data_IF_366792147957
#
_entry.id   IF_366792147957
#
_cell.length_a   1.000
_cell.length_b   1.000
_cell.length_c   1.000
_cell.angle_alpha   90.00
_cell.angle_beta   90.00
_cell.angle_gamma   90.00
#
_symmetry.space_group_name_H-M   'P 1'
#
loop_
_entity.id
_entity.type
_entity.pdbx_description
1 polymer ?
#
# COMPACT_ATOMS: atom_id res chain seq x y z
N UNK A 1 -6.81 18.51 13.61
CA UNK A 1 -6.28 16.84 12.86
C UNK A 1 -5.67 17.17 11.79
N UNK A 2 -4.57 17.18 11.50
CA UNK A 2 -3.86 16.64 10.33
C UNK A 2 -3.82 15.32 9.93
N UNK A 3 -4.00 14.71 8.81
CA UNK A 3 -3.91 13.48 7.97
C UNK A 3 -2.14 13.64 7.61
N UNK A 4 -1.32 12.71 7.68
CA UNK A 4 0.33 12.81 7.53
C UNK A 4 0.85 11.61 6.86
N UNK A 5 1.38 11.40 5.81
CA UNK A 5 2.10 10.31 5.21
C UNK A 5 3.23 9.91 6.09
N UNK A 6 3.32 9.00 6.37
CA UNK A 6 5.35 8.22 7.10
C UNK A 6 5.46 7.03 6.51
N UNK A 7 7.09 7.37 6.15
CA UNK A 7 7.30 6.27 5.57
C UNK A 7 8.14 5.47 6.52
N UNK A 8 8.61 4.55 5.56
CA UNK A 8 9.45 3.57 6.71
C UNK A 8 10.56 3.71 7.53
N UNK A 9 11.29 5.07 6.94
CA UNK A 9 12.30 5.19 7.67
C UNK A 9 12.23 6.20 8.78
N UNK A 10 11.03 6.96 8.52
CA UNK A 10 10.41 8.05 9.57
C UNK A 10 9.87 7.65 10.63
N UNK A 11 9.19 5.79 10.49
CA UNK A 11 8.35 5.35 11.92
C UNK A 11 9.26 5.48 12.77
N UNK A 12 8.36 5.45 13.81
CA UNK A 12 8.46 5.80 15.62
C UNK A 12 8.08 4.77 16.00
N UNK A 13 8.89 4.39 17.30
CA UNK A 13 8.16 3.52 18.24
C UNK A 13 6.59 3.22 18.55
N UNK A 14 6.35 5.03 18.74
CA UNK A 14 4.66 4.97 19.17
C UNK A 14 3.81 4.09 17.18
N UNK A 15 4.35 4.63 16.10
CA UNK A 15 4.22 4.13 15.39
C UNK A 15 3.71 2.75 15.41
N UNK A 16 4.77 2.26 15.90
CA UNK A 16 5.05 0.95 16.16
C UNK A 16 4.19 0.35 17.38
N UNK A 17 3.48 0.85 17.95
CA UNK A 17 2.83 0.59 19.22
C UNK A 17 0.86 0.67 18.53
N UNK A 18 1.09 1.80 17.93
CA UNK A 18 -0.38 1.86 17.07
C UNK A 18 -0.78 0.72 15.89
N UNK A 19 0.21 0.33 15.47
CA UNK A 19 0.27 -0.67 14.75
C UNK A 19 0.13 -2.01 15.65
N UNK A 20 0.45 -2.57 16.38
CA UNK A 20 -0.11 -3.88 17.11
C UNK A 20 -1.49 -4.02 17.45
N UNK A 21 -1.98 -2.49 17.86
CA UNK A 21 -3.41 -2.40 17.96
C UNK A 21 -4.43 -1.75 17.10
N UNK A 22 -3.65 -2.35 15.62
CA UNK A 22 -4.45 -1.66 14.32
C UNK A 22 -5.55 -2.42 13.84
N UNK A 23 -6.64 -2.28 13.37
CA UNK A 23 -8.05 -3.16 12.89
C UNK A 23 -8.46 -2.69 12.00
N UNK A 24 -8.40 -3.27 10.87
CA UNK A 24 -8.82 -3.42 9.60
C UNK A 24 -9.80 -4.43 9.17
N UNK A 25 -10.30 -5.39 10.15
CA UNK A 25 -11.03 -6.31 10.21
C UNK A 25 -12.15 -6.17 11.37
N UNK A 26 -13.42 -6.91 11.75
CA UNK A 26 -13.88 -7.42 12.45
C UNK A 26 -13.40 -8.39 13.07
N UNK A 27 -13.27 -8.61 14.48
CA UNK A 27 -13.28 -10.03 15.18
C UNK A 27 -14.21 -11.13 14.43
N UNK A 28 -13.21 -12.45 13.47
CA UNK A 28 -13.99 -13.05 12.92
C UNK A 28 -14.66 -13.13 11.76
N UNK A 29 -13.93 -11.93 11.04
CA UNK A 29 -13.91 -11.60 9.66
C UNK A 29 -13.55 -12.53 8.63
N UNK A 30 -13.81 -12.37 7.42
CA UNK A 30 -12.43 -13.59 6.61
C UNK A 30 -11.15 -13.48 6.58
N UNK A 31 -11.00 -14.71 6.24
CA UNK A 31 -9.49 -14.84 6.05
C UNK A 31 -8.70 -13.88 5.38
N UNK A 32 -9.40 -13.26 4.14
CA UNK A 32 -8.19 -12.66 3.29
C UNK A 32 -8.45 -10.85 4.12
N UNK A 33 -9.09 -10.85 4.88
CA UNK A 33 -9.30 -9.74 5.79
C UNK A 33 -8.66 -9.69 7.26
N UNK A 34 -8.33 -10.88 7.49
CA UNK A 34 -8.07 -11.24 9.04
C UNK A 34 -6.29 -11.37 8.60
N UNK A 35 -5.71 -11.68 7.80
CA UNK A 35 -4.57 -12.27 7.39
C UNK A 35 -3.54 -10.71 7.74
N UNK A 36 -4.49 -10.21 6.46
CA UNK A 36 -3.54 -8.80 6.52
C UNK A 36 -3.39 -7.58 7.94
N UNK A 37 -4.39 -7.96 8.48
CA UNK A 37 -4.95 -7.55 10.16
C UNK A 37 -3.76 -8.25 10.98
N UNK A 38 -3.58 -9.21 10.84
CA UNK A 38 -2.42 -9.75 11.86
C UNK A 38 -1.06 -9.90 11.47
N UNK A 39 -0.78 -9.47 10.20
CA UNK A 39 0.98 -9.51 9.83
C UNK A 39 0.78 -7.70 10.15
N UNK A 40 -0.05 -7.12 9.81
CA UNK A 40 1.02 -5.75 10.11
C UNK A 40 0.65 -5.54 11.59
N UNK A 41 0.00 -6.22 12.75
CA UNK A 41 0.31 -6.04 13.95
C UNK A 41 1.35 -6.73 14.79
N UNK A 42 1.65 -7.74 13.59
CA UNK A 42 3.03 -8.54 14.12
C UNK A 42 4.44 -8.24 13.59
N UNK A 43 4.61 -7.86 12.40
CA UNK A 43 5.76 -6.78 11.62
C UNK A 43 6.07 -5.84 12.59
N UNK A 44 7.29 -5.69 12.09
CA UNK A 44 8.27 -4.70 12.68
C UNK A 44 8.63 -3.81 11.69
N UNK A 45 8.31 -2.64 11.70
CA UNK A 45 8.05 -1.39 10.94
C UNK A 45 9.74 -0.62 11.32
N UNK A 46 10.30 -1.29 11.84
CA UNK A 46 11.79 -0.82 12.38
C UNK A 46 12.99 -1.42 11.46
N UNK A 47 12.48 -2.69 10.83
CA UNK A 47 13.39 -3.56 10.37
C UNK A 47 12.54 -4.05 9.10
N UNK A 48 12.49 -3.35 8.38
CA UNK A 48 12.19 -3.61 6.98
C UNK A 48 13.22 -4.34 6.34
N UNK A 49 12.79 -5.67 5.40
CA UNK A 49 13.48 -6.25 4.20
C UNK A 49 13.84 -5.34 3.47
N UNK A 50 15.39 -5.30 2.59
CA UNK A 50 16.04 -5.01 1.79
C UNK A 50 14.60 -5.40 0.35
N UNK A 51 14.47 -4.04 0.00
CA UNK A 51 13.64 -3.31 -1.33
C UNK A 51 11.98 -3.76 -0.91
N UNK A 52 11.68 -4.02 0.12
CA UNK A 52 10.45 -3.22 0.82
C UNK A 52 10.00 -2.35 1.20
N UNK A 53 9.36 -1.70 0.90
CA UNK A 53 9.15 -0.34 1.06
C UNK A 53 7.75 -0.38 1.77
N UNK A 54 7.57 0.95 3.47
CA UNK A 54 6.26 0.98 3.85
C UNK A 54 5.74 2.45 4.18
N UNK A 55 4.57 2.45 4.01
CA UNK A 55 4.19 4.07 3.79
C UNK A 55 2.64 3.81 5.14
N UNK A 56 2.65 4.91 6.12
CA UNK A 56 1.64 5.21 7.00
C UNK A 56 0.69 6.01 6.69
N UNK A 57 -0.39 6.04 6.50
CA UNK A 57 -1.51 7.17 7.14
C UNK A 57 -1.54 7.80 8.39
N UNK A 58 -1.49 8.69 8.98
CA UNK A 58 -1.46 8.53 10.31
C UNK A 58 -2.07 10.04 10.09
N UNK A 59 -3.48 9.99 11.14
CA UNK A 59 -4.03 11.21 12.02
C UNK A 59 -3.36 11.37 13.24
N UNK A 60 -2.52 13.04 13.17
CA UNK A 60 -2.23 13.25 14.36
C UNK A 60 -3.17 13.77 15.25
N UNK A 61 -3.14 13.37 16.67
CA UNK A 61 -4.10 13.97 17.86
C UNK A 61 -3.85 15.12 18.27
N UNK A 62 -4.34 15.87 18.48
CA UNK A 62 -4.24 17.00 19.60
C UNK A 62 -3.28 16.58 20.84
N UNK A 63 -3.39 16.00 21.16
CA UNK A 63 -1.92 14.95 22.35
C UNK A 63 -1.20 14.31 21.43
N UNK A 64 0.40 15.09 21.89
CA UNK A 64 1.68 14.37 20.92
C UNK A 64 2.11 13.14 21.22
N UNK A 65 1.24 12.41 22.04
CA UNK A 65 1.82 10.94 22.15
C UNK A 65 0.89 9.81 21.48
N UNK A 66 -0.10 10.22 20.75
CA UNK A 66 -0.75 9.47 19.96
C UNK A 66 -1.22 9.65 18.36
N UNK A 67 0.02 9.51 17.82
CA UNK A 67 -0.36 9.44 16.46
C UNK A 67 -0.74 7.91 16.27
N UNK A 68 -2.14 8.72 15.55
CA UNK A 68 -3.03 7.01 15.05
C UNK A 68 -2.90 6.88 13.63
N UNK A 69 -2.55 5.34 13.89
CA UNK A 69 -2.63 4.63 12.40
C UNK A 69 -3.75 4.20 11.71
N UNK A 70 -4.16 4.71 11.17
CA UNK A 70 -5.42 4.63 10.19
C UNK A 70 -5.16 4.33 8.51
N UNK A 71 -4.16 3.96 8.00
CA UNK A 71 -3.81 3.41 6.83
C UNK A 71 -2.30 2.45 6.95
N UNK A 72 -2.01 1.65 6.19
CA UNK A 72 -1.03 0.49 6.32
C UNK A 72 -0.96 0.10 4.69
N UNK A 73 0.11 0.58 4.06
CA UNK A 73 0.48 -0.28 2.69
C UNK A 73 1.53 -0.64 2.70
N UNK A 74 2.40 -1.91 2.50
CA UNK A 74 3.67 -2.42 2.29
C UNK A 74 3.91 -2.87 0.61
N UNK A 75 4.92 -2.64 0.19
CA UNK A 75 4.71 -2.68 -1.02
C UNK A 75 6.39 -2.72 -1.40
N UNK A 76 7.23 -3.04 -2.98
CA UNK A 76 8.33 -2.97 -2.96
C UNK A 76 8.83 -3.87 -4.13
N UNK A 77 10.08 -3.97 -4.93
CA UNK A 77 10.25 -4.24 -5.60
C UNK A 77 10.34 -6.23 -5.77
N UNK A 78 9.90 -6.89 -6.24
CA UNK A 78 9.61 -8.60 -6.35
C UNK A 78 11.27 -9.29 -5.92
N UNK A 79 11.47 -9.41 -4.88
CA UNK A 79 12.72 -10.04 -4.87
C UNK A 79 12.84 -11.63 -5.83
N UNK A 80 12.02 -12.42 -5.64
CA UNK A 80 11.53 -13.92 -6.33
C UNK A 80 11.24 -14.02 -7.81
N UNK A 81 11.75 -13.13 -9.02
CA UNK A 81 11.59 -12.85 -10.43
C UNK A 81 12.24 -13.55 -11.33
N UNK A 82 11.93 -14.64 -11.89
CA UNK A 82 12.83 -15.05 -12.57
C UNK A 82 13.41 -13.71 -13.37
N UNK A 83 14.75 -13.48 -14.49
CA UNK A 83 15.03 -12.29 -15.16
C UNK A 83 14.45 -11.46 -15.85
N UNK A 84 13.17 -12.33 -16.52
CA UNK A 84 11.84 -11.42 -17.21
C UNK A 84 11.22 -10.32 -16.03
N UNK A 85 11.15 -10.91 -15.03
CA UNK A 85 10.52 -10.06 -14.10
C UNK A 85 11.58 -8.92 -12.71
N UNK A 86 12.43 -9.08 -13.20
CA UNK A 86 13.66 -8.35 -12.07
C UNK A 86 13.31 -6.61 -12.33
N UNK A 87 13.00 -5.64 -11.19
CA UNK A 87 12.84 -4.72 -11.19
C UNK A 87 10.95 -4.46 -11.33
N UNK A 88 10.20 -5.51 -11.46
CA UNK A 88 8.84 -5.50 -11.21
C UNK A 88 8.28 -4.96 -9.30
N UNK A 89 7.86 -4.15 -9.30
CA UNK A 89 6.89 -3.92 -8.25
C UNK A 89 5.74 -4.68 -7.75
N UNK A 90 5.47 -4.75 -6.60
CA UNK A 90 4.10 -5.62 -5.79
C UNK A 90 4.20 -4.57 -4.69
N UNK A 91 2.58 -4.66 -4.49
CA UNK A 91 1.94 -4.77 -3.36
C UNK A 91 1.19 -5.41 -2.63
N UNK A 92 2.60 -5.79 -1.80
CA UNK A 92 1.64 -6.77 -0.83
C UNK A 92 0.67 -6.59 0.47
N UNK A 93 0.79 -5.83 0.50
CA UNK A 93 -0.49 -5.34 1.70
C UNK A 93 -0.96 -3.83 1.27
N UNK A 94 -2.33 -3.66 1.83
CA UNK A 94 -2.61 -2.28 1.70
C UNK A 94 -4.40 -2.19 2.57
N UNK A 95 -3.97 -1.55 4.00
CA UNK A 95 -5.48 -1.58 4.73
C UNK A 95 -5.96 -0.48 5.11
N UNK A 96 -7.16 0.25 5.46
CA UNK A 96 -7.33 0.79 6.56
C UNK A 96 -8.06 0.71 7.64
N UNK A 97 -8.10 1.46 8.75
CA UNK A 97 -8.61 0.91 10.21
C UNK A 97 -9.78 1.04 9.91
N UNK A 98 -10.85 0.44 10.42
CA UNK A 98 -11.98 0.06 10.95
C UNK A 98 -12.71 1.24 10.83
N UNK A 99 -12.57 2.02 11.71
CA UNK A 99 -13.12 3.75 12.14
C UNK A 99 -12.56 4.31 11.11
N UNK A 100 -11.68 4.38 9.84
CA UNK A 100 -11.49 4.98 8.86
C UNK A 100 -12.51 4.54 7.83
N UNK A 101 -13.40 3.33 7.36
CA UNK A 101 -14.24 3.31 6.52
C UNK A 101 -15.07 4.09 6.01
N UNK A 102 -15.27 4.85 4.40
CA UNK A 102 -16.33 5.54 3.82
C UNK A 102 -15.07 6.88 3.90
N UNK A 103 -14.01 7.03 4.45
CA UNK A 103 -13.65 8.27 4.38
C UNK A 103 -12.36 8.91 3.07
N UNK A 104 -12.32 7.42 2.17
CA UNK A 104 -11.63 7.44 1.09
C UNK A 104 -9.70 7.86 1.49
N UNK A 105 -9.85 7.04 2.33
CA UNK A 105 -8.17 7.12 2.96
C UNK A 105 -7.59 6.40 2.12
N UNK A 106 -8.52 4.78 1.61
CA UNK A 106 -7.76 3.79 0.92
C UNK A 106 -7.35 4.86 -0.65
N UNK A 107 -7.91 5.42 -0.49
CA UNK A 107 -7.57 6.42 -2.41
C UNK A 107 -6.35 7.29 -2.14
N UNK A 108 -6.66 7.63 -1.02
CA UNK A 108 -5.18 8.43 -0.49
C UNK A 108 -4.06 7.92 -0.54
N UNK A 109 -4.12 6.70 0.22
CA UNK A 109 -2.84 5.89 0.55
C UNK A 109 -2.19 5.27 -0.85
N UNK A 110 -3.48 4.43 -1.54
CA UNK A 110 -2.60 3.79 -2.52
C UNK A 110 -2.31 5.23 -4.14
N UNK A 111 -3.03 6.17 -4.02
CA UNK A 111 -2.47 6.82 -4.80
C UNK A 111 -1.11 7.87 -4.74
N UNK A 112 -0.67 7.88 -3.32
CA UNK A 112 0.93 7.82 -2.77
C UNK A 112 1.85 7.22 -2.90
N UNK A 113 1.48 5.70 -2.65
CA UNK A 113 1.96 4.68 -2.65
C UNK A 113 2.14 4.38 -4.66
N UNK A 114 1.57 4.19 -5.55
CA UNK A 114 1.68 4.55 -7.06
C UNK A 114 2.71 5.43 -7.67
N UNK A 115 2.17 6.93 -7.21
CA UNK A 115 3.35 7.57 -7.31
C UNK A 115 4.93 8.06 -6.80
N UNK A 116 5.09 7.07 -5.83
CA UNK A 116 6.53 6.50 -5.20
C UNK A 116 6.86 5.29 -6.32
N UNK A 117 6.08 4.58 -6.59
CA UNK A 117 6.43 3.65 -7.31
C UNK A 117 6.79 3.57 -8.78
N UNK A 118 6.07 4.86 -8.97
CA UNK A 118 6.04 5.38 -10.88
C UNK A 118 7.84 5.99 -10.68
N UNK A 119 8.29 6.93 -9.93
CA UNK A 119 9.33 8.06 -9.31
C UNK A 119 10.25 6.93 -8.86
N UNK A 120 10.41 5.95 -8.06
CA UNK A 120 11.33 4.69 -8.12
C UNK A 120 11.79 4.27 -9.40
N UNK A 121 10.57 3.77 -10.35
CA UNK A 121 10.67 2.79 -11.54
C UNK A 121 11.58 3.80 -12.26
N UNK A 122 11.17 5.15 -12.51
CA UNK A 122 11.70 6.46 -13.31
C UNK A 122 13.14 6.38 -13.05
N UNK A 123 13.44 6.48 -11.56
CA UNK A 123 14.99 7.23 -11.37
C UNK A 123 15.68 5.65 -11.20
N UNK A 124 15.35 5.14 -11.45
CA UNK A 124 16.29 3.12 -11.01
C UNK A 124 15.95 2.40 -12.56
N UNK A 125 15.37 3.14 -13.83
CA UNK A 125 15.36 2.38 -14.58
C UNK A 125 14.92 0.98 -14.63
N UNK A 126 13.69 0.80 -13.44
CA UNK A 126 13.32 -0.62 -13.45
C UNK A 126 11.78 -0.73 -14.49
N UNK A 127 11.50 -2.09 -14.95
CA UNK A 127 9.86 -2.26 -15.28
C UNK A 127 8.88 -1.30 -15.01
N UNK A 128 7.81 -0.75 -14.99
CA UNK A 128 7.07 -0.15 -14.86
C UNK A 128 5.96 -0.44 -14.47
N UNK A 129 5.99 -1.87 -13.97
CA UNK A 129 4.90 -2.79 -13.66
C UNK A 129 4.52 -2.97 -12.13
N UNK A 130 3.57 -2.85 -11.74
CA UNK A 130 3.02 -3.00 -10.54
C UNK A 130 1.48 -4.22 -10.62
N UNK A 131 2.55 -5.17 -9.64
CA UNK A 131 1.16 -6.21 -9.10
C UNK A 131 1.04 -6.19 -8.19
N UNK A 132 -0.82 -6.92 -8.03
CA UNK A 132 -1.12 -7.31 -6.88
C UNK A 132 -1.64 -8.34 -6.79
N UNK A 133 -2.33 -9.33 -5.35
CA UNK A 133 -2.59 -10.18 -5.45
C UNK A 133 -4.34 -9.47 -4.51
N UNK A 134 -5.31 -10.33 -4.85
CA UNK A 134 -6.65 -9.85 -3.81
C UNK A 134 -7.76 -10.99 -4.38
N UNK A 135 -8.59 -11.04 -3.19
CA UNK A 135 -9.01 -12.16 -2.96
C UNK A 135 -10.36 -11.58 -3.71
N UNK A 136 -11.02 -12.32 -5.08
CA UNK A 136 -11.90 -11.59 -5.47
C UNK A 136 -13.52 -11.49 -4.52
N UNK A 137 -13.47 -12.10 -3.51
CA UNK A 137 -14.18 -11.76 -2.31
C UNK A 137 -14.56 -10.34 -1.83
N UNK A 138 -13.28 -9.59 -1.82
CA UNK A 138 -12.61 -8.49 -1.27
C UNK A 138 -13.37 -7.31 -2.01
N UNK A 139 -14.26 -7.64 -2.29
CA UNK A 139 -14.98 -6.14 -3.51
C UNK A 139 -14.61 -4.81 -3.15
N UNK A 140 -14.47 -4.13 -1.83
CA UNK A 140 -13.71 -3.18 -1.36
C UNK A 140 -12.17 -3.20 -2.31
N UNK A 141 -11.72 -4.18 -2.00
CA UNK A 141 -10.02 -4.01 -2.63
C UNK A 141 -10.63 -3.99 -4.22
N UNK A 142 -11.18 -4.88 -4.69
CA UNK A 142 -10.90 -5.06 -6.14
C UNK A 142 -11.61 -3.61 -6.80
N UNK A 143 -12.67 -2.96 -5.92
CA UNK A 143 -12.93 -1.60 -6.50
C UNK A 143 -11.85 -0.91 -6.28
N UNK A 144 -11.35 -0.29 -5.14
CA UNK A 144 -10.18 0.44 -4.74
C UNK A 144 -9.40 0.29 -6.27
N UNK A 145 -8.63 -1.04 -6.13
CA UNK A 145 -7.18 -0.54 -6.99
C UNK A 145 -7.85 -0.66 -9.06
N UNK A 146 -9.30 -1.17 -9.08
CA UNK A 146 -9.61 -0.87 -10.21
C UNK A 146 -9.70 0.85 -10.40
N UNK A 147 -9.68 1.82 -9.49
CA UNK A 147 -10.22 2.88 -9.90
C UNK A 147 -8.76 3.39 -10.00
N UNK A 148 -7.90 2.75 -9.70
CA UNK A 148 -6.27 3.26 -10.26
C UNK A 148 -6.29 2.85 -11.51
N UNK A 149 -7.01 2.14 -11.94
CA UNK A 149 -6.43 1.63 -13.17
C UNK A 149 -5.59 0.23 -13.64
N UNK A 150 -5.50 -0.21 -12.32
CA UNK A 150 -5.06 -1.61 -12.25
C UNK A 150 -6.24 -2.76 -13.13
N UNK A 151 -5.94 -3.50 -14.23
CA UNK A 151 -6.37 -4.63 -14.79
C UNK A 151 -6.66 -5.60 -14.05
N UNK A 152 -7.40 -6.54 -14.17
CA UNK A 152 -7.70 -7.58 -13.69
C UNK A 152 -7.53 -8.73 -14.88
N UNK A 153 -6.05 -9.69 -14.30
CA UNK A 153 -5.72 -10.42 -15.34
C UNK A 153 -6.05 -11.96 -14.45
N UNK A 154 -7.03 -12.30 -13.62
CA UNK A 154 -8.01 -13.45 -13.42
C UNK A 154 -7.04 -14.28 -12.49
N UNK A 155 -7.33 -15.32 -12.08
CA UNK A 155 -6.67 -16.26 -11.23
C UNK A 155 -5.69 -16.39 -11.21
N UNK A 156 -4.58 -16.09 -10.19
CA UNK A 156 -3.15 -16.04 -9.78
C UNK A 156 -2.88 -17.80 -10.06
N UNK A 157 -1.75 -17.57 -11.15
CA UNK A 157 -1.48 -18.98 -11.28
C UNK A 157 -0.54 -19.70 -10.48
N UNK A 158 0.02 -19.29 -9.45
CA UNK A 158 0.62 -19.80 -7.92
C UNK A 158 -0.90 -19.64 -7.14
N UNK A 159 -1.39 -19.08 -7.18
CA UNK A 159 -2.36 -19.21 -6.08
C UNK A 159 -3.92 -18.91 -6.40
N UNK A 160 -4.71 -19.55 -7.69
CA UNK A 160 -6.09 -19.81 -7.79
C UNK A 160 -7.09 -18.68 -7.39
N UNK A 161 -6.96 -18.90 -5.86
CA UNK A 161 -7.98 -18.21 -4.56
C UNK A 161 -7.90 -16.71 -4.35
N UNK A 162 -6.77 -16.68 -5.49
CA UNK A 162 -6.57 -14.54 -5.88
C UNK A 162 -6.92 -14.64 -6.92
N UNK A 163 -7.40 -13.21 -7.64
CA UNK A 163 -6.81 -12.60 -8.74
C UNK A 163 -5.77 -12.09 -8.64
N UNK A 164 -4.71 -12.03 -9.80
CA UNK A 164 -3.57 -11.14 -10.01
C UNK A 164 -4.45 -9.72 -10.72
N UNK A 165 -3.74 -8.82 -10.28
CA UNK A 165 -4.17 -6.73 -11.08
C UNK A 165 -3.18 -6.53 -10.85
N UNK A 166 -2.54 -5.72 -12.32
CA UNK A 166 -1.50 -5.31 -13.08
C UNK A 166 -1.88 -3.66 -13.41
N UNK A 167 -0.72 -3.03 -12.74
CA UNK A 167 -1.06 -1.75 -13.56
C UNK A 167 0.39 -1.03 -14.40
N UNK A 168 0.83 -1.01 -15.41
CA UNK A 168 1.81 -0.68 -16.03
C UNK A 168 1.73 1.17 -15.99
N UNK A 169 3.17 1.66 -16.00
CA UNK A 169 3.04 3.14 -15.81
C UNK A 169 3.27 3.27 -17.23
N UNK A 170 2.72 4.26 -18.08
CA UNK A 170 3.16 4.63 -19.42
C UNK A 170 4.05 6.05 -19.50
N UNK A 171 5.42 5.78 -20.44
CA UNK A 171 6.31 6.76 -20.67
C UNK A 171 5.21 8.23 -21.05
N UNK A 172 4.14 8.48 -21.53
CA UNK A 172 3.01 10.07 -21.61
C UNK A 172 3.23 10.46 -20.01
N UNK A 173 3.20 9.76 -19.21
CA UNK A 173 2.98 10.44 -17.83
C UNK A 173 4.21 11.32 -17.09
N UNK A 174 5.23 11.14 -17.78
CA UNK A 174 6.64 11.40 -17.55
C UNK A 174 6.24 13.35 -17.54
N UNK A 175 5.89 13.73 -17.86
CA UNK A 175 5.56 15.08 -18.81
C UNK A 175 5.15 16.29 -17.66
N UNK A 176 4.02 15.87 -16.95
CA UNK A 176 2.84 16.65 -16.19
C UNK A 176 3.29 16.58 -14.31
N UNK A 177 3.89 16.29 -14.31
CA UNK A 177 4.37 16.25 -12.75
C UNK A 177 5.89 17.33 -12.29
N UNK A 178 6.44 17.75 -13.28
CA UNK A 178 7.57 19.00 -12.70
C UNK A 178 6.95 20.53 -12.66
N UNK A 179 5.58 20.58 -12.86
CA UNK A 179 5.00 22.07 -12.70
C UNK A 179 3.70 22.31 -11.05
N UNK A 180 3.60 20.97 -10.63
CA UNK A 180 2.54 21.34 -9.55
C UNK A 180 3.42 20.92 -8.26
N UNK A 181 4.02 21.56 -6.95
CA UNK A 181 3.98 21.37 -5.79
C UNK A 181 2.53 21.89 -5.62
N UNK A 182 2.41 20.30 -5.21
CA UNK A 182 1.18 19.44 -4.41
C UNK A 182 1.29 20.50 -2.91
N UNK A 183 0.48 21.75 -3.09
CA UNK A 183 0.59 22.81 -1.63
C UNK A 183 -0.52 22.05 -1.17
N UNK A 184 -0.23 21.08 -0.16
CA UNK A 184 -1.20 20.64 1.35
C UNK A 184 -1.39 21.39 2.56
N UNK A 185 -2.70 21.85 2.26
CA UNK A 185 -3.30 22.73 3.10
C UNK A 185 -3.57 21.30 4.18
#
# INVERSE_FOLDING_TARGET
MGLKLVIERECSRDHQTALRQFLCCEPGGPEWAMDPQRYIRDLSVRKTPKGIMRTLLVVSGDIPLHDDVVGFCEYGVAVETTDEHEGVYQISYIATALKARGTHLGDTLLSSVIVRLRDDAWRFNRTPLVLTQVDPRNKPSMDLFTRFGFMDEGPDPDDPEYHLLSLEFTPQERGNYFGSTLAFF
#
